data_IF_091543271070
#
_entry.id   IF_091543271070
#
_cell.length_a   1.000
_cell.length_b   1.000
_cell.length_c   1.000
_cell.angle_alpha   90.00
_cell.angle_beta   90.00
_cell.angle_gamma   90.00
#
_symmetry.space_group_name_H-M   'P 1'
#
loop_
_entity.id
_entity.type
_entity.pdbx_description
1 polymer ?
#
# COMPACT_ATOMS: atom_id res chain seq x y z
N UNK A 1 -22.65 -2.96 -1.94
CA UNK A 1 -22.16 -4.15 -0.87
C UNK A 1 -21.38 -5.38 -2.23
N UNK A 2 -21.99 -6.06 -3.25
CA UNK A 2 -21.65 -6.39 -4.02
C UNK A 2 -20.22 -6.26 -4.54
N UNK A 3 -20.68 -4.79 -5.38
CA UNK A 3 -19.49 -4.30 -6.16
C UNK A 3 -18.22 -3.95 -5.64
N UNK A 4 -18.05 -3.75 -3.96
CA UNK A 4 -17.18 -3.64 -3.38
C UNK A 4 -16.19 -4.56 -3.19
N UNK A 5 -17.22 -5.72 -2.77
CA UNK A 5 -16.65 -7.33 -2.67
C UNK A 5 -16.15 -7.74 -4.00
N UNK A 6 -16.28 -7.40 -5.06
CA UNK A 6 -16.14 -8.14 -6.66
C UNK A 6 -14.88 -7.00 -6.77
N UNK A 7 -14.76 -5.68 -6.54
CA UNK A 7 -13.57 -5.31 -6.87
C UNK A 7 -12.47 -5.57 -5.90
N UNK A 8 -13.03 -5.38 -4.54
CA UNK A 8 -11.86 -6.03 -3.44
C UNK A 8 -11.20 -7.68 -3.95
N UNK A 9 -12.27 -8.57 -4.28
CA UNK A 9 -11.49 -10.17 -5.04
C UNK A 9 -10.65 -9.76 -6.10
N UNK A 10 -10.85 -8.90 -7.49
CA UNK A 10 -10.64 -8.57 -8.26
C UNK A 10 -9.20 -7.95 -7.90
N UNK A 11 -8.88 -6.74 -7.04
CA UNK A 11 -7.44 -6.34 -6.65
C UNK A 11 -6.81 -7.03 -6.03
N UNK A 12 -7.20 -8.26 -4.87
CA UNK A 12 -6.60 -9.48 -4.31
C UNK A 12 -5.96 -10.33 -5.27
N UNK A 13 -7.08 -10.87 -6.37
CA UNK A 13 -6.53 -11.58 -7.44
C UNK A 13 -5.48 -10.84 -8.05
N UNK A 14 -5.42 -9.40 -8.69
CA UNK A 14 -4.39 -8.99 -9.11
C UNK A 14 -3.13 -8.60 -8.64
N UNK A 15 -3.11 -8.78 -7.05
CA UNK A 15 -1.78 -8.80 -6.44
C UNK A 15 -1.22 -9.63 -6.34
N UNK A 16 -1.86 -10.65 -6.13
CA UNK A 16 -1.41 -12.48 -6.13
C UNK A 16 -0.67 -12.65 -7.26
N UNK A 17 -1.28 -12.29 -8.68
CA UNK A 17 -0.32 -12.37 -9.94
C UNK A 17 0.59 -11.71 -9.91
N UNK A 18 0.58 -10.48 -9.20
CA UNK A 18 1.88 -9.72 -9.69
C UNK A 18 2.51 -10.24 -8.67
N UNK A 19 2.49 -10.56 -7.46
CA UNK A 19 3.52 -11.34 -6.22
C UNK A 19 4.35 -12.60 -7.07
N UNK A 20 3.53 -13.36 -8.03
CA UNK A 20 3.92 -14.40 -8.30
C UNK A 20 4.56 -14.13 -10.23
N UNK A 21 3.84 -13.49 -10.86
CA UNK A 21 4.67 -13.76 -12.46
C UNK A 21 4.93 -12.42 -12.62
N UNK A 22 5.18 -10.95 -11.30
CA UNK A 22 5.62 -9.82 -11.54
C UNK A 22 4.90 -9.00 -11.95
N UNK A 23 5.78 -7.51 -12.00
CA UNK A 23 4.90 -6.19 -12.12
C UNK A 23 4.70 -5.65 -13.50
N UNK A 24 3.46 -6.02 -14.11
CA UNK A 24 2.71 -5.68 -15.62
C UNK A 24 3.92 -4.80 -16.45
N UNK A 25 4.56 -5.00 -17.50
CA UNK A 25 5.41 -3.90 -18.25
C UNK A 25 4.82 -2.56 -18.88
N UNK A 26 3.98 -1.82 -17.84
CA UNK A 26 3.07 -1.30 -17.85
C UNK A 26 3.73 -0.18 -17.43
N UNK A 27 3.81 1.44 -17.90
CA UNK A 27 4.53 2.71 -17.02
C UNK A 27 3.23 2.84 -16.73
N UNK A 28 3.20 3.24 -15.12
CA UNK A 28 2.15 3.35 -14.31
C UNK A 28 2.72 4.95 -13.87
N UNK A 29 3.66 5.66 -14.04
CA UNK A 29 4.29 6.73 -13.55
C UNK A 29 3.78 8.26 -13.86
N UNK A 30 3.69 8.88 -12.40
CA UNK A 30 2.91 10.12 -13.15
C UNK A 30 4.01 11.14 -13.90
N UNK A 31 3.68 12.15 -14.47
CA UNK A 31 4.86 13.03 -15.05
C UNK A 31 5.84 13.22 -14.50
N UNK A 32 5.95 13.89 -13.63
CA UNK A 32 6.58 14.56 -12.30
C UNK A 32 7.35 13.34 -11.78
N UNK A 33 7.12 11.99 -11.52
CA UNK A 33 8.20 10.75 -11.56
C UNK A 33 9.22 10.77 -12.43
N UNK A 34 8.56 11.52 -13.77
CA UNK A 34 9.83 10.86 -15.03
C UNK A 34 10.62 12.53 -14.90
N UNK A 35 10.30 13.43 -14.15
CA UNK A 35 11.29 14.47 -13.94
C UNK A 35 12.20 14.91 -12.64
N UNK A 36 12.51 13.25 -11.78
CA UNK A 36 13.19 13.02 -10.95
C UNK A 36 12.21 13.42 -9.41
N UNK A 37 11.08 14.13 -9.56
CA UNK A 37 10.10 14.20 -8.67
C UNK A 37 9.39 13.20 -8.15
N UNK A 38 9.56 12.47 -6.76
CA UNK A 38 9.27 11.42 -6.31
C UNK A 38 7.79 12.27 -5.85
N UNK A 39 6.31 11.47 -5.43
CA UNK A 39 5.86 11.47 -4.37
C UNK A 39 5.79 10.20 -3.25
N UNK A 40 5.21 10.39 -2.35
CA UNK A 40 5.12 9.51 -1.27
C UNK A 40 4.62 8.35 -1.72
N UNK A 41 4.84 7.28 -2.68
CA UNK A 41 3.85 6.25 -3.10
C UNK A 41 4.61 5.80 -4.07
N UNK A 42 5.95 6.76 -4.84
CA UNK A 42 6.84 5.97 -5.34
C UNK A 42 7.57 4.89 -4.71
N UNK A 43 7.57 3.71 -5.83
CA UNK A 43 8.27 2.36 -5.29
C UNK A 43 7.20 1.67 -4.58
N UNK A 44 5.71 1.62 -4.15
CA UNK A 44 5.19 1.45 -3.84
C UNK A 44 4.65 0.02 -3.81
N UNK A 45 3.94 -0.36 -5.36
CA UNK A 45 4.06 -1.52 -6.17
C UNK A 45 4.66 -2.66 -5.76
N UNK A 46 6.29 -2.16 -5.96
CA UNK A 46 7.65 -2.92 -5.91
C UNK A 46 7.98 -2.89 -4.22
N UNK A 47 7.59 -2.39 -3.37
CA UNK A 47 7.72 -2.65 -2.36
C UNK A 47 6.38 -3.91 -1.58
N UNK A 48 5.21 -3.46 -2.36
CA UNK A 48 4.29 -4.53 -2.25
C UNK A 48 4.40 -5.73 -2.29
N UNK A 49 4.95 -5.83 -3.73
CA UNK A 49 5.41 -7.39 -4.32
C UNK A 49 6.52 -8.26 -3.64
N UNK A 50 7.95 -6.86 -3.24
CA UNK A 50 8.24 -7.67 -2.09
C UNK A 50 8.37 -8.09 -0.79
N UNK A 51 7.30 -7.43 -0.12
CA UNK A 51 6.76 -7.87 1.18
C UNK A 51 5.89 -8.95 1.21
N UNK A 52 5.25 -8.97 -0.17
CA UNK A 52 4.29 -10.34 -0.34
C UNK A 52 5.39 -11.68 -0.12
N UNK A 53 6.54 -11.46 -1.02
CA UNK A 53 8.16 -12.17 -1.25
C UNK A 53 8.57 -12.85 -0.09
N UNK A 54 8.23 -11.62 1.06
CA UNK A 54 9.30 -11.97 2.51
C UNK A 54 10.42 -10.73 2.61
N UNK A 55 10.59 -10.25 1.36
CA UNK A 55 12.02 -9.28 0.96
C UNK A 55 12.20 -8.12 1.83
N UNK A 56 11.85 -8.32 3.28
CA UNK A 56 10.74 -6.99 4.18
C UNK A 56 11.94 -5.71 4.10
N UNK A 57 13.81 -5.93 4.34
CA UNK A 57 14.71 -5.06 3.92
C UNK A 57 14.38 -4.17 2.69
N UNK A 58 14.24 -5.21 1.19
CA UNK A 58 14.11 -4.39 -0.31
C UNK A 58 13.16 -3.61 -0.06
N UNK A 59 11.97 -4.39 0.65
CA UNK A 59 10.45 -3.51 0.57
C UNK A 59 10.53 -2.20 1.56
N UNK A 60 11.05 -2.21 2.14
CA UNK A 60 11.69 -1.16 3.28
C UNK A 60 12.39 0.15 2.40
N UNK A 61 13.29 -0.40 1.88
CA UNK A 61 14.88 -0.04 1.32
C UNK A 61 13.55 0.85 0.16
N UNK A 62 12.60 0.55 -0.82
CA UNK A 62 11.89 1.32 -1.89
C UNK A 62 10.63 2.04 -1.52
N UNK A 63 9.55 1.09 -0.42
CA UNK A 63 8.45 1.95 0.10
C UNK A 63 8.04 1.52 1.85
N UNK A 64 8.36 2.16 2.83
CA UNK A 64 7.40 1.52 4.14
C UNK A 64 6.29 1.36 3.91
N UNK A 65 5.81 1.96 3.14
CA UNK A 65 4.07 1.95 3.14
C UNK A 65 3.77 0.67 2.40
N UNK A 66 4.36 0.17 1.42
CA UNK A 66 4.08 -0.88 0.75
C UNK A 66 3.57 -1.59 1.81
N UNK A 67 4.65 -1.96 2.86
CA UNK A 67 4.87 -3.13 3.91
C UNK A 67 3.25 -3.49 4.67
N UNK A 68 2.99 -1.79 5.36
CA UNK A 68 1.41 -1.53 5.92
C UNK A 68 0.77 -1.95 5.17
N UNK A 69 0.58 -1.65 4.16
CA UNK A 69 -0.31 -1.86 2.65
C UNK A 69 -0.49 -3.52 2.52
N UNK A 70 0.63 -4.63 2.16
CA UNK A 70 0.10 -5.79 2.43
C UNK A 70 -0.37 -6.12 3.78
N UNK A 71 0.42 -6.11 4.78
CA UNK A 71 -0.03 -5.97 6.15
C UNK A 71 -2.01 -5.77 6.44
N UNK A 72 -2.24 -4.80 6.15
CA UNK A 72 -3.78 -4.06 6.05
C UNK A 72 -4.19 -5.08 4.90
N UNK A 73 -4.26 -5.63 3.69
CA UNK A 73 -4.79 -6.14 2.68
C UNK A 73 -4.34 -8.23 3.81
N UNK A 74 -3.67 -7.92 4.00
CA UNK A 74 -3.79 -9.38 4.85
C UNK A 74 -4.78 -9.82 5.76
N UNK A 75 -4.93 -8.54 7.26
CA UNK A 75 -5.87 -8.32 7.89
C UNK A 75 -7.21 -8.48 7.17
N UNK A 76 -7.41 -7.53 6.24
CA UNK A 76 -8.84 -7.29 5.21
C UNK A 76 -9.15 -8.61 4.53
N UNK A 77 -8.25 -9.49 4.28
CA UNK A 77 -8.35 -11.15 3.89
C UNK A 77 -9.36 -11.99 4.92
N UNK A 78 -8.06 -12.01 5.68
CA UNK A 78 -8.37 -12.98 7.24
C UNK A 78 -9.76 -12.36 7.98
N UNK A 79 -10.04 -11.09 8.40
CA UNK A 79 -11.35 -10.97 8.31
C UNK A 79 -12.74 -11.31 7.54
N UNK A 80 -12.82 -11.43 6.48
CA UNK A 80 -13.33 -12.21 5.45
C UNK A 80 -13.52 -13.32 6.01
N UNK A 81 -12.13 -14.06 5.78
CA UNK A 81 -12.54 -15.99 6.10
C UNK A 81 -12.99 -15.95 7.45
N UNK A 82 -12.28 -15.33 8.49
CA UNK A 82 -13.56 -15.79 9.66
C UNK A 82 -14.79 -14.87 9.98
N UNK A 83 -14.98 -14.32 8.81
CA UNK A 83 -16.90 -13.79 8.55
C UNK A 83 -17.50 -14.83 8.17
N UNK A 84 -16.94 -15.42 6.87
CA UNK A 84 -17.06 -16.27 6.07
C UNK A 84 -17.43 -17.59 6.86
N UNK A 85 -16.48 -17.97 7.70
CA UNK A 85 -16.13 -19.69 8.29
C UNK A 85 -17.03 -19.29 9.57
N UNK A 86 -17.09 -18.28 10.40
CA UNK A 86 -17.54 -18.31 11.62
C UNK A 86 -18.83 -17.91 11.50
N UNK A 87 -19.39 -17.25 10.46
CA UNK A 87 -20.90 -16.56 10.30
C UNK A 87 -20.94 -15.19 11.11
N UNK A 88 -19.64 -14.83 11.82
CA UNK A 88 -19.37 -13.83 12.36
C UNK A 88 -19.04 -12.62 11.80
N UNK A 89 -19.52 -11.54 11.55
CA UNK A 89 -18.60 -9.93 11.08
C UNK A 89 -18.08 -9.54 12.37
N UNK A 90 -16.59 -9.15 12.73
CA UNK A 90 -15.75 -8.41 13.17
C UNK A 90 -16.25 -6.94 12.60
N UNK A 91 -16.72 -6.25 13.06
CA UNK A 91 -16.71 -5.14 13.03
C UNK A 91 -16.34 -3.79 13.80
N UNK A 92 -15.23 -2.92 13.02
CA UNK A 92 -14.35 -2.01 14.26
C UNK A 92 -15.32 -0.87 13.29
N UNK A 93 -15.64 -0.12 14.67
CA UNK A 93 -16.36 1.12 14.56
C UNK A 93 -15.38 2.45 15.69
N UNK A 94 -14.77 3.07 14.83
CA UNK A 94 -13.83 4.10 15.58
C UNK A 94 -14.40 5.22 15.75
N UNK A 95 -15.32 5.61 17.34
CA UNK A 95 -15.68 7.04 17.71
C UNK A 95 -14.78 7.56 17.57
N UNK A 96 -14.32 8.92 16.60
CA UNK A 96 -13.48 10.07 16.74
C UNK A 96 -14.41 11.84 17.09
N UNK A 97 -13.25 11.47 18.07
CA UNK A 97 -14.18 13.64 18.69
C UNK A 97 -13.42 14.39 17.24
N UNK A 98 -13.80 15.35 17.11
CA UNK A 98 -13.69 16.31 16.06
C UNK A 98 -11.77 16.90 16.47
N UNK A 99 -11.16 17.59 17.23
CA UNK A 99 -9.93 17.16 17.82
C UNK A 99 -9.10 16.19 17.39
N UNK A 100 -9.38 14.60 17.56
CA UNK A 100 -8.85 13.59 17.19
C UNK A 100 -8.70 13.37 15.92
N UNK A 101 -9.55 13.81 15.04
CA UNK A 101 -9.96 13.70 13.76
C UNK A 101 -8.69 14.65 12.91
N UNK A 102 -8.95 15.71 13.45
CA UNK A 102 -7.87 16.88 13.17
C UNK A 102 -6.04 16.20 13.55
N UNK A 103 -6.15 15.73 14.58
CA UNK A 103 -4.60 15.23 15.30
C UNK A 103 -4.52 13.88 14.21
N UNK A 104 -5.37 13.08 14.28
CA UNK A 104 -4.84 11.93 13.02
C UNK A 104 -4.54 12.66 11.18
N UNK A 105 -5.19 13.71 11.03
CA UNK A 105 -4.87 14.01 10.04
C UNK A 105 -4.01 14.86 9.74
N UNK A 106 -3.55 15.60 10.98
CA UNK A 106 -1.93 15.78 10.93
C UNK A 106 -1.11 14.98 10.80
N UNK A 107 -1.48 14.10 11.72
CA UNK A 107 -0.29 12.89 11.49
C UNK A 107 0.06 12.42 10.61
N UNK A 108 -0.77 12.47 10.19
CA UNK A 108 -0.92 11.56 8.12
C UNK A 108 -0.56 12.59 7.48
N UNK A 109 -0.45 13.77 7.41
CA UNK A 109 0.18 14.25 6.70
C UNK A 109 1.71 14.51 6.55
N UNK A 110 1.83 14.52 7.81
CA UNK A 110 3.29 14.64 8.88
C UNK A 110 4.48 13.74 7.83
N UNK A 111 3.63 12.39 8.07
CA UNK A 111 4.10 11.49 8.03
C UNK A 111 4.22 10.71 6.08
N UNK A 112 3.15 11.59 5.66
CA UNK A 112 3.61 11.68 4.05
C UNK A 112 4.51 12.37 4.23
N UNK A 113 4.24 13.66 4.11
CA UNK A 113 5.76 14.47 3.82
C UNK A 113 7.16 14.06 4.31
N UNK A 114 6.95 13.37 5.70
CA UNK A 114 8.38 12.70 5.79
C UNK A 114 8.83 11.54 4.80
N UNK A 115 7.54 10.89 4.28
CA UNK A 115 7.98 10.15 3.67
C UNK A 115 8.42 10.64 1.70
N UNK A 116 7.95 11.25 1.77
CA UNK A 116 7.99 12.13 0.28
C UNK A 116 9.53 12.61 0.42
N UNK A 117 9.71 13.31 1.23
CA UNK A 117 11.05 14.12 1.73
C UNK A 117 12.14 12.73 1.51
N UNK A 118 12.21 11.23 2.61
CA UNK A 118 13.00 10.03 1.94
C UNK A 118 12.86 9.67 0.16
N UNK A 119 11.87 9.49 -0.18
CA UNK A 119 11.47 9.40 -1.69
C UNK A 119 12.46 10.31 -2.49
N UNK A 120 12.74 11.59 -2.03
CA UNK A 120 13.91 12.45 -2.77
C UNK A 120 15.22 12.26 -2.69
N UNK A 121 15.80 11.91 -1.46
CA UNK A 121 16.85 11.03 -1.28
C UNK A 121 17.22 9.76 -2.14
N UNK A 122 15.65 9.02 -2.65
CA UNK A 122 15.91 7.60 -2.99
C UNK A 122 15.58 8.25 -4.60
N UNK A 123 16.01 9.24 -5.37
CA UNK A 123 15.24 9.33 -6.45
C UNK A 123 15.80 8.46 -7.06
N UNK A 124 17.17 8.27 -7.10
CA UNK A 124 17.90 7.03 -8.24
C UNK A 124 17.69 6.01 -8.36
N UNK A 125 17.23 5.42 -7.34
CA UNK A 125 16.74 4.26 -7.01
C UNK A 125 15.22 3.80 -7.50
N UNK A 126 14.52 5.27 -7.44
CA UNK A 126 13.07 4.83 -8.15
C UNK A 126 12.69 5.07 -9.30
N UNK A 127 14.32 5.72 -10.07
CA UNK A 127 14.12 5.57 -11.21
C UNK A 127 14.88 4.85 -12.19
N UNK A 128 14.84 3.92 -11.32
CA UNK A 128 15.54 2.72 -11.88
C UNK A 128 14.08 1.76 -12.52
N UNK A 129 13.57 2.06 -13.65
CA UNK A 129 12.67 0.95 -14.36
C UNK A 129 13.94 -0.02 -14.57
N UNK A 130 13.69 -1.57 -13.95
CA UNK A 130 13.08 -2.71 -14.51
C UNK A 130 12.00 -3.29 -14.57
#
# INVERSE_FOLDING_TARGET
MRAVTLVGLLGAAAAVAMAVFGLPPVDLHGPLHRMGIMDPLCGGTRAARLTAQGHLSEAWRYNPLGILAVAAAGLAVLRLVVGVLGHRWLNVSIHWSARGKWVTAALVIALLVMLEIRQQGHADLLLQLQ
#
